data_IF_114449098020
#
_entry.id   IF_114449098020
#
_cell.length_a   1.000
_cell.length_b   1.000
_cell.length_c   1.000
_cell.angle_alpha   90.00
_cell.angle_beta   90.00
_cell.angle_gamma   90.00
#
_symmetry.space_group_name_H-M   'P 1'
#
loop_
_entity.id
_entity.type
_entity.pdbx_description
1 polymer ?
#
# COMPACT_ATOMS: atom_id res chain seq x y z
N UNK A 1 2.01 4.83 -15.66
CA UNK A 1 1.41 4.93 -14.60
C UNK A 1 1.21 7.09 -14.61
N UNK A 2 1.74 7.29 -14.41
CA UNK A 2 1.44 8.36 -14.42
C UNK A 2 0.27 9.24 -15.69
N UNK A 3 0.26 9.07 -16.57
CA UNK A 3 -1.04 9.31 -17.21
C UNK A 3 -2.58 8.93 -16.67
N UNK A 4 -2.28 7.38 -16.41
CA UNK A 4 -3.76 6.96 -16.27
C UNK A 4 -4.06 7.75 -14.96
N UNK A 5 -3.14 7.80 -13.78
CA UNK A 5 -3.18 8.33 -12.60
C UNK A 5 -3.65 9.99 -12.47
N UNK A 6 -3.51 10.39 -13.67
CA UNK A 6 -4.01 12.20 -13.69
C UNK A 6 -5.24 12.14 -14.24
N UNK A 7 -5.87 11.06 -15.44
CA UNK A 7 -6.82 10.87 -15.44
C UNK A 7 -8.02 10.22 -14.94
N UNK A 8 -7.54 9.42 -14.03
CA UNK A 8 -8.22 8.72 -12.68
C UNK A 8 -7.70 8.84 -11.47
N UNK A 9 -7.23 10.03 -10.67
CA UNK A 9 -6.89 10.65 -9.82
C UNK A 9 -7.79 10.21 -8.67
N UNK A 10 -8.34 10.65 -8.59
CA UNK A 10 -9.93 10.19 -7.08
C UNK A 10 -9.89 8.61 -7.14
N UNK A 11 -10.61 7.54 -8.66
CA UNK A 11 -10.57 6.29 -8.82
C UNK A 11 -9.09 5.39 -8.14
N UNK A 12 -8.17 5.96 -8.79
CA UNK A 12 -6.63 5.29 -8.85
C UNK A 12 -6.47 5.28 -6.70
N UNK A 13 -6.52 6.59 -5.97
CA UNK A 13 -6.51 6.82 -4.62
C UNK A 13 -7.37 6.18 -4.06
N UNK A 14 -8.64 5.42 -4.73
CA UNK A 14 -9.35 4.80 -3.66
C UNK A 14 -9.52 3.77 -3.48
N UNK A 15 -8.70 2.94 -4.74
CA UNK A 15 -7.83 1.67 -5.30
C UNK A 15 -7.10 1.43 -4.08
N UNK A 16 -5.93 2.37 -4.61
CA UNK A 16 -4.85 2.50 -3.26
C UNK A 16 -5.38 2.20 -2.11
N UNK A 17 -6.05 2.55 -1.62
CA UNK A 17 -6.51 3.11 0.02
C UNK A 17 -7.39 1.52 0.00
N UNK A 18 -8.10 0.63 -0.91
CA UNK A 18 -8.95 0.01 -0.98
C UNK A 18 -7.97 -1.44 -0.44
N UNK A 19 -6.53 -0.96 -1.04
CA UNK A 19 -5.70 -2.55 -1.20
C UNK A 19 -4.62 -2.72 0.00
N UNK A 20 -4.18 -1.57 0.88
CA UNK A 20 -3.33 -1.39 1.60
C UNK A 20 -4.12 -0.86 3.08
N UNK A 21 -4.96 -0.35 3.22
CA UNK A 21 -5.67 -0.31 3.60
C UNK A 21 -6.34 -1.21 4.79
N UNK A 22 -6.68 -1.69 6.50
CA UNK A 22 -7.72 -2.48 7.04
C UNK A 22 -8.12 -1.55 8.07
N UNK A 23 -9.87 -1.93 8.17
CA UNK A 23 -10.38 -1.77 9.29
C UNK A 23 -10.07 -2.61 10.47
N UNK A 24 -9.43 -1.76 11.89
CA UNK A 24 -8.99 -2.03 13.18
C UNK A 24 -10.38 -2.35 13.51
N UNK A 25 -10.66 -2.67 15.55
CA UNK A 25 -11.45 -3.17 15.92
C UNK A 25 -12.39 -1.72 16.66
N UNK A 26 -11.47 -0.65 15.72
CA UNK A 26 -12.27 0.62 16.80
C UNK A 26 -12.68 1.45 15.12
N UNK A 27 -12.63 0.47 14.01
CA UNK A 27 -13.30 1.08 12.59
C UNK A 27 -12.07 2.04 12.02
N UNK A 28 -11.07 2.53 12.52
CA UNK A 28 -10.15 3.29 11.95
C UNK A 28 -9.14 2.26 11.21
N UNK A 29 -8.41 3.24 10.35
CA UNK A 29 -7.98 2.42 9.38
C UNK A 29 -6.40 2.30 9.55
N UNK A 30 -5.96 1.21 9.97
CA UNK A 30 -4.36 0.40 10.35
C UNK A 30 -4.21 -0.68 9.69
N UNK A 31 -3.01 -0.40 8.34
CA UNK A 31 -2.85 0.75 8.09
C UNK A 31 -3.00 1.54 7.58
N UNK A 32 -2.77 3.28 7.42
CA UNK A 32 -3.55 4.21 7.15
C UNK A 32 -2.56 4.77 6.26
N UNK A 33 -3.12 4.99 5.10
CA UNK A 33 -2.75 5.46 3.76
C UNK A 33 -2.77 7.52 3.99
N UNK A 34 -1.88 8.28 4.42
CA UNK A 34 -1.70 9.50 4.81
C UNK A 34 -1.15 10.25 3.55
N UNK A 35 -0.70 10.20 2.54
CA UNK A 35 -0.24 10.25 1.04
C UNK A 35 -0.13 9.96 0.07
N UNK A 36 -0.29 10.50 -0.90
CA UNK A 36 -0.20 9.75 -2.16
C UNK A 36 0.38 10.76 -3.14
N UNK A 37 1.53 10.75 -3.78
CA UNK A 37 2.38 11.50 -4.53
C UNK A 37 2.52 11.00 -6.42
N UNK A 38 2.88 12.19 -6.81
CA UNK A 38 3.25 11.84 -8.14
C UNK A 38 4.27 11.61 -9.02
N UNK A 39 4.84 10.94 -9.64
CA UNK A 39 5.56 10.13 -10.74
C UNK A 39 5.94 8.69 -10.48
N UNK A 40 6.22 7.63 -10.05
CA UNK A 40 5.91 6.76 -9.56
C UNK A 40 5.00 7.23 -7.98
N UNK A 41 3.76 6.26 -8.43
CA UNK A 41 2.94 6.29 -6.64
C UNK A 41 3.46 5.85 -5.99
N UNK A 42 3.91 7.24 -5.05
CA UNK A 42 4.57 6.93 -3.71
C UNK A 42 3.32 7.10 -2.80
N UNK A 43 3.23 6.05 -2.04
CA UNK A 43 1.97 5.90 -1.10
C UNK A 43 2.68 5.96 0.02
N UNK A 44 2.65 7.33 1.32
CA UNK A 44 2.98 7.34 2.52
C UNK A 44 1.89 6.59 3.42
N UNK A 45 2.66 5.29 4.28
CA UNK A 45 1.49 4.08 4.57
C UNK A 45 2.02 3.88 6.05
N UNK A 46 1.02 4.74 6.81
CA UNK A 46 1.30 4.91 8.23
C UNK A 46 1.24 3.15 9.06
N UNK A 47 1.35 2.70 9.44
CA UNK A 47 1.00 1.49 10.67
C UNK A 47 1.02 1.62 12.32
N UNK A 48 -0.09 2.21 12.50
CA UNK A 48 -0.29 2.41 13.97
C UNK A 48 0.07 1.31 15.24
N UNK A 49 -0.04 0.30 14.79
CA UNK A 49 -0.10 -1.01 15.68
C UNK A 49 1.13 -1.41 15.24
N UNK A 50 1.96 -2.30 16.18
CA UNK A 50 3.09 -3.52 15.78
C UNK A 50 2.29 -4.48 14.93
N UNK A 51 1.48 -5.21 14.99
CA UNK A 51 0.30 -5.91 14.46
C UNK A 51 0.81 -5.84 12.89
N UNK A 52 -0.13 -4.56 12.90
CA UNK A 52 -0.06 -4.03 11.47
C UNK A 52 1.12 -3.83 10.26
N UNK A 53 1.66 -3.12 11.12
CA UNK A 53 3.23 -3.61 10.92
C UNK A 53 3.41 -4.71 10.15
N UNK A 54 3.46 -5.60 11.40
CA UNK A 54 4.07 -7.28 11.17
C UNK A 54 3.70 -7.73 9.86
N UNK A 55 2.30 -7.56 9.92
CA UNK A 55 1.18 -8.06 8.85
C UNK A 55 1.49 -7.51 7.44
N UNK A 56 1.58 -6.27 7.43
CA UNK A 56 2.39 -5.60 6.47
C UNK A 56 3.66 -6.29 5.59
N UNK A 57 4.61 -6.22 6.55
CA UNK A 57 6.04 -6.62 6.02
C UNK A 57 5.80 -8.05 5.82
N UNK A 58 4.66 -9.10 6.24
CA UNK A 58 4.68 -10.71 6.01
C UNK A 58 3.60 -10.52 4.47
N UNK A 59 2.59 -9.95 4.23
CA UNK A 59 2.22 -9.59 3.49
C UNK A 59 2.76 -9.29 1.89
N UNK A 60 3.54 -8.23 2.07
CA UNK A 60 4.57 -7.80 1.01
C UNK A 60 5.80 -8.60 0.74
N UNK A 61 6.37 -9.73 1.98
CA UNK A 61 7.20 -10.33 1.41
C UNK A 61 6.44 -11.80 0.85
N UNK A 62 4.80 -12.20 1.05
CA UNK A 62 4.25 -12.76 0.00
C UNK A 62 3.80 -12.24 -1.25
N UNK A 63 4.28 -11.23 -1.43
CA UNK A 63 3.42 -10.89 -2.66
C UNK A 63 2.04 -10.23 -2.71
N UNK A 64 1.42 -10.38 -1.24
CA UNK A 64 -0.01 -10.03 -1.23
C UNK A 64 -0.63 -8.92 -1.43
N UNK A 65 0.43 -7.64 -1.27
CA UNK A 65 0.61 -6.27 -1.54
C UNK A 65 0.24 -5.92 -3.04
N UNK A 66 1.43 -6.58 -3.49
CA UNK A 66 1.41 -6.80 -5.24
C UNK A 66 0.21 -6.76 -5.86
N UNK A 67 -0.21 -7.97 -5.60
CA UNK A 67 -1.42 -9.22 -5.93
C UNK A 67 -3.34 -7.88 -5.59
N UNK A 68 -3.05 -7.27 -4.32
CA UNK A 68 -4.22 -6.91 -3.85
C UNK A 68 -4.17 -5.86 -4.60
N UNK A 69 -3.14 -4.37 -4.91
CA UNK A 69 -3.15 -3.31 -5.83
C UNK A 69 -2.96 -3.56 -7.00
N UNK A 70 -2.89 -4.53 -8.15
CA UNK A 70 -3.22 -4.93 -8.99
C UNK A 70 -4.93 -5.85 -9.52
N UNK A 71 -5.32 -6.10 -8.14
CA UNK A 71 -6.71 -6.51 -7.96
C UNK A 71 -7.29 -5.11 -8.05
N UNK A 72 -7.29 -4.33 -7.12
CA UNK A 72 -7.80 -2.87 -6.88
C UNK A 72 -7.57 -1.95 -8.45
N UNK A 73 -6.77 -2.03 -8.94
CA UNK A 73 -6.44 -0.93 -10.19
C UNK A 73 -7.07 -1.62 -11.15
N UNK A 74 -7.18 -2.73 -11.69
CA UNK A 74 -7.97 -3.35 -12.49
C UNK A 74 -9.69 -3.24 -12.58
N UNK A 75 -9.86 -2.93 -11.23
CA UNK A 75 -11.29 -2.53 -10.82
C UNK A 75 -11.33 -0.99 -12.02
N UNK A 76 -10.40 -0.25 -12.05
CA UNK A 76 -10.42 0.78 -12.35
C UNK A 76 -10.31 1.06 -13.77
N UNK A 77 -9.79 -0.18 -14.57
CA UNK A 77 -9.43 -0.16 -16.04
C UNK A 77 -8.14 -0.03 -16.05
N UNK A 78 -7.16 -0.05 -14.99
CA UNK A 78 -5.28 -0.22 -15.17
C UNK A 78 -5.15 -1.98 -15.50
N UNK A 79 -4.80 -2.66 -16.46
CA UNK A 79 -4.62 -3.73 -16.25
C UNK A 79 -3.51 -4.42 -16.84
N UNK A 80 -2.59 -3.61 -16.01
CA UNK A 80 -0.77 -3.33 -16.70
C UNK A 80 -0.13 -4.08 -15.13
N UNK A 81 1.17 -5.00 -15.47
CA UNK A 81 1.91 -5.66 -14.09
C UNK A 81 2.49 -4.48 -13.46
N UNK A 82 2.10 -4.17 -12.09
CA UNK A 82 3.33 -3.30 -11.03
C UNK A 82 4.35 -4.13 -10.87
N UNK A 83 4.99 -3.06 -10.39
CA UNK A 83 6.62 -3.31 -9.63
C UNK A 83 5.84 -2.48 -8.16
N UNK A 84 5.94 -3.29 -7.39
CA UNK A 84 6.17 -2.52 -6.07
C UNK A 84 6.77 -2.94 -4.84
N UNK A 85 7.41 -1.93 -4.50
CA UNK A 85 8.92 -1.60 -3.52
C UNK A 85 8.53 -0.94 -2.34
N UNK A 86 9.54 -1.15 -1.63
CA UNK A 86 9.57 -0.18 0.20
C UNK A 86 10.48 0.94 -0.29
N UNK A 87 10.66 1.72 -0.07
CA UNK A 87 11.25 3.24 -0.55
C UNK A 87 12.64 2.85 0.75
N UNK A 88 11.80 2.69 2.02
CA UNK A 88 12.72 3.03 3.04
C UNK A 88 12.77 1.35 3.32
N UNK A 89 13.42 0.18 2.45
CA UNK A 89 13.14 -0.68 2.85
C UNK A 89 14.45 -1.09 3.63
N UNK A 90 15.53 -0.48 4.28
CA UNK A 90 16.84 -0.98 5.04
C UNK A 90 16.23 -1.15 6.12
N UNK A 91 15.23 0.48 6.83
CA UNK A 91 14.42 0.81 8.10
C UNK A 91 13.58 0.09 8.48
N UNK A 92 12.35 -0.29 7.31
CA UNK A 92 11.36 -1.35 7.43
C UNK A 92 12.24 -2.82 8.49
N UNK A 93 12.84 -3.13 7.23
CA UNK A 93 12.93 -4.71 8.18
C UNK A 93 13.87 -4.68 9.14
N UNK A 94 14.54 -3.99 8.88
CA UNK A 94 16.00 -3.34 10.68
C UNK A 94 14.84 -3.24 11.34
N UNK A 95 13.53 -2.87 11.68
CA UNK A 95 12.74 -2.57 12.61
C UNK A 95 11.99 -3.95 13.02
N UNK A 96 11.50 -4.61 11.57
CA UNK A 96 10.83 -5.74 11.72
C UNK A 96 11.64 -6.88 12.76
N UNK A 97 12.87 -7.05 12.34
CA UNK A 97 14.05 -8.08 13.36
C UNK A 97 13.78 -7.28 14.97
N UNK A 98 13.76 -6.14 15.12
CA UNK A 98 14.16 -5.66 16.70
C UNK A 98 12.42 -6.06 17.49
N UNK A 99 11.19 -5.66 16.91
CA UNK A 99 10.42 -6.47 17.12
C UNK A 99 9.89 -8.38 17.32
N UNK A 100 10.77 -9.03 16.35
CA UNK A 100 10.62 -10.37 16.76
C UNK A 100 11.55 -10.75 17.35
#
# INVERSE_FOLDING_TARGET
>A
LGAFYLRYRWNTENAIRNSLERRNEIGAADPEVANIEEGSIIVKLHCHTQQSFLQFVKDFKEKKVKRRLEEELKKIGFDKELEVTIVNTQEVFQREHEIR
#
